data_IF_937621744845
#
_entry.id   IF_937621744845
#
_cell.length_a   1.000
_cell.length_b   1.000
_cell.length_c   1.000
_cell.angle_alpha   90.00
_cell.angle_beta   90.00
_cell.angle_gamma   90.00
#
_symmetry.space_group_name_H-M   'P 1'
#
loop_
_entity.id
_entity.type
_entity.pdbx_description
1 polymer ?
#
# COMPACT_ATOMS: atom_id res chain seq x y z
N UNK A 1 43.41 -33.70 62.50
CA UNK A 1 41.61 -33.11 62.44
C UNK A 1 41.66 -32.11 61.38
N UNK A 2 40.80 -32.49 60.81
CA UNK A 2 40.15 -30.76 59.80
C UNK A 2 40.72 -30.64 58.51
N UNK A 3 40.91 -30.79 57.38
CA UNK A 3 39.53 -30.57 56.79
C UNK A 3 39.43 -29.04 55.82
N UNK A 4 39.47 -28.45 55.03
CA UNK A 4 38.92 -29.03 53.72
C UNK A 4 39.37 -27.42 52.99
N UNK A 5 39.75 -28.32 50.99
CA UNK A 5 38.78 -28.27 50.54
C UNK A 5 39.06 -26.82 49.76
N UNK A 6 40.14 -26.39 48.18
CA UNK A 6 39.94 -25.87 46.84
C UNK A 6 38.42 -26.50 46.36
N UNK A 7 37.69 -25.24 45.94
CA UNK A 7 36.68 -25.26 45.00
C UNK A 7 37.30 -24.56 43.43
N UNK A 8 37.10 -24.92 42.41
CA UNK A 8 36.84 -24.26 41.12
C UNK A 8 35.66 -24.16 40.99
N UNK A 9 35.23 -23.45 40.29
CA UNK A 9 33.69 -23.00 39.87
C UNK A 9 33.53 -23.60 38.31
N UNK A 10 32.50 -25.00 38.50
CA UNK A 10 31.70 -25.52 37.01
C UNK A 10 31.13 -24.11 36.40
N UNK A 11 31.13 -23.92 35.90
CA UNK A 11 30.20 -23.21 35.08
C UNK A 11 29.59 -23.95 34.01
N UNK A 12 28.15 -24.83 34.22
CA UNK A 12 27.64 -25.47 33.40
C UNK A 12 26.68 -24.55 32.70
N UNK A 13 27.04 -24.93 31.36
CA UNK A 13 26.09 -25.34 30.05
C UNK A 13 24.73 -24.33 30.14
N UNK A 14 24.45 -23.45 30.58
CA UNK A 14 23.01 -22.83 30.51
C UNK A 14 22.51 -21.58 29.18
N UNK A 15 23.34 -21.16 28.62
CA UNK A 15 23.63 -20.79 27.38
C UNK A 15 23.39 -20.97 26.10
N UNK A 16 23.25 -22.16 25.88
CA UNK A 16 23.36 -22.67 24.25
C UNK A 16 22.09 -23.25 23.96
N UNK A 17 20.99 -23.31 24.46
CA UNK A 17 19.66 -23.58 24.52
C UNK A 17 18.91 -22.07 24.13
N UNK A 18 18.72 -21.70 24.39
CA UNK A 18 18.11 -20.16 24.76
C UNK A 18 18.63 -19.51 23.36
N UNK A 19 19.56 -19.40 22.26
CA UNK A 19 19.65 -18.97 21.17
C UNK A 19 19.32 -19.75 20.14
N UNK A 20 19.52 -21.39 19.61
CA UNK A 20 19.15 -22.12 19.29
C UNK A 20 17.21 -21.77 18.85
N UNK A 21 16.49 -21.96 20.48
CA UNK A 21 15.26 -21.53 20.16
C UNK A 21 14.94 -20.29 19.59
N UNK A 22 15.60 -19.09 19.56
CA UNK A 22 14.99 -17.52 19.05
C UNK A 22 15.38 -17.80 17.27
N UNK A 23 16.45 -18.43 16.78
CA UNK A 23 16.47 -18.50 15.39
C UNK A 23 15.91 -19.36 14.99
N UNK A 24 15.44 -21.26 15.83
CA UNK A 24 14.12 -21.64 14.79
C UNK A 24 12.82 -20.97 14.47
N UNK A 25 12.43 -19.88 15.84
CA UNK A 25 11.55 -19.61 15.49
C UNK A 25 11.05 -18.33 14.46
N UNK A 26 12.58 -17.81 13.82
CA UNK A 26 12.96 -16.54 13.15
C UNK A 26 12.34 -17.37 11.66
N UNK A 27 12.23 -18.56 11.37
CA UNK A 27 12.25 -19.20 10.33
C UNK A 27 10.57 -19.86 9.93
N UNK A 28 9.66 -20.05 11.06
CA UNK A 28 8.72 -20.05 11.17
C UNK A 28 7.58 -19.28 11.07
N UNK A 29 8.53 -17.90 11.33
CA UNK A 29 7.21 -16.19 11.37
C UNK A 29 6.99 -15.81 10.07
N UNK A 30 8.03 -16.56 8.92
CA UNK A 30 7.43 -15.66 7.72
C UNK A 30 6.77 -16.70 6.61
N UNK A 31 5.85 -17.70 6.66
CA UNK A 31 4.97 -18.19 6.33
C UNK A 31 3.85 -18.26 7.50
N UNK A 32 2.30 -17.94 6.82
CA UNK A 32 0.86 -17.90 7.16
C UNK A 32 0.20 -19.12 6.42
N UNK A 33 0.11 -20.18 7.43
CA UNK A 33 -0.62 -21.55 6.53
C UNK A 33 -1.96 -21.18 6.75
N UNK A 34 -2.42 -20.74 7.79
CA UNK A 34 -3.94 -20.10 7.67
C UNK A 34 -4.56 -19.06 7.19
N UNK A 35 -3.37 -17.80 6.11
CA UNK A 35 -4.23 -16.92 5.61
C UNK A 35 -5.12 -17.07 4.86
N UNK A 36 -5.53 -18.53 4.64
CA UNK A 36 -6.80 -18.50 3.87
C UNK A 36 -7.83 -18.25 4.59
N UNK A 37 -8.50 -18.51 5.76
CA UNK A 37 -9.23 -18.06 6.35
C UNK A 37 -9.22 -16.41 6.79
N UNK A 38 -8.17 -15.84 6.49
CA UNK A 38 -8.02 -14.05 6.66
C UNK A 38 -8.75 -13.68 6.00
N UNK A 39 -10.19 -12.60 7.34
CA UNK A 39 -11.06 -11.67 6.75
C UNK A 39 -10.47 -10.94 5.55
N UNK A 40 -11.32 -10.71 3.97
CA UNK A 40 -11.02 -10.28 2.74
C UNK A 40 -11.92 -8.73 2.89
N UNK A 41 -11.07 -7.91 2.04
CA UNK A 41 -12.25 -6.58 1.94
C UNK A 41 -13.41 -6.53 1.16
N UNK A 42 -13.70 -7.49 0.21
CA UNK A 42 -14.39 -7.67 -0.71
C UNK A 42 -15.04 -8.97 -1.17
N UNK A 43 -13.87 -9.60 -1.40
CA UNK A 43 -14.26 -10.71 -2.41
C UNK A 43 -13.63 -12.21 -1.11
N UNK A 44 -14.68 -12.71 -0.78
CA UNK A 44 -14.86 -14.26 0.12
C UNK A 44 -13.55 -15.03 -0.54
N UNK A 45 -12.62 -15.84 0.21
CA UNK A 45 -12.14 -16.84 -0.79
C UNK A 45 -13.56 -17.96 -1.45
N UNK A 46 -14.92 -18.27 -0.73
CA UNK A 46 -15.80 -18.92 -1.15
C UNK A 46 -16.59 -18.06 -2.77
N UNK A 47 -16.43 -16.90 -2.57
CA UNK A 47 -16.57 -16.66 -3.89
C UNK A 47 -16.38 -16.55 -5.63
N UNK A 48 -14.78 -17.24 -5.39
CA UNK A 48 -14.12 -17.45 -6.65
C UNK A 48 -13.46 -18.97 -6.46
N UNK A 49 -13.42 -19.36 -7.82
CA UNK A 49 -12.79 -20.85 -7.79
C UNK A 49 -11.62 -21.37 -8.52
N UNK A 50 -10.95 -22.21 -8.40
CA UNK A 50 -9.56 -22.48 -9.04
C UNK A 50 -9.76 -23.79 -9.11
N UNK A 51 -9.61 -24.72 -10.64
CA UNK A 51 -9.44 -25.68 -10.98
C UNK A 51 -8.77 -26.61 -9.89
N UNK A 52 -9.00 -27.93 -9.84
CA UNK A 52 -7.65 -28.73 -9.02
C UNK A 52 -6.34 -28.84 -9.93
N UNK A 53 -5.55 -29.32 -9.32
CA UNK A 53 -4.12 -29.34 -10.01
C UNK A 53 -4.11 -30.43 -11.14
N UNK A 54 -3.37 -30.09 -11.93
CA UNK A 54 -3.16 -31.41 -13.10
C UNK A 54 -2.57 -32.97 -12.46
N UNK A 55 -3.19 -33.70 -13.73
CA UNK A 55 -2.58 -35.11 -12.94
C UNK A 55 -1.27 -34.99 -12.55
N UNK A 56 -0.87 -36.14 -12.19
CA UNK A 56 0.69 -36.48 -11.82
C UNK A 56 1.30 -36.65 -13.31
N UNK A 57 0.70 -37.60 -14.63
CA UNK A 57 1.21 -37.16 -15.47
C UNK A 57 1.25 -36.33 -16.45
N UNK A 58 0.41 -35.42 -16.18
CA UNK A 58 0.84 -33.20 -16.93
C UNK A 58 1.49 -33.26 -15.79
N UNK A 59 1.87 -33.07 -14.38
CA UNK A 59 3.09 -32.87 -13.61
C UNK A 59 4.34 -33.34 -14.09
N UNK A 60 4.57 -34.54 -14.42
CA UNK A 60 5.70 -35.26 -14.75
C UNK A 60 6.18 -34.48 -16.24
N UNK A 61 5.10 -34.07 -17.37
CA UNK A 61 5.48 -33.64 -18.38
C UNK A 61 5.85 -32.37 -18.62
N UNK A 62 5.52 -31.38 -17.39
CA UNK A 62 5.77 -30.06 -17.17
C UNK A 62 6.80 -29.84 -16.65
N UNK A 63 7.56 -30.78 -15.25
CA UNK A 63 8.70 -30.91 -15.04
C UNK A 63 9.78 -31.52 -15.55
N UNK A 64 9.61 -32.14 -16.71
CA UNK A 64 10.69 -32.20 -17.82
C UNK A 64 11.03 -30.80 -18.86
N UNK A 65 9.64 -30.28 -19.42
CA UNK A 65 9.80 -29.02 -20.25
C UNK A 65 10.72 -28.26 -18.96
N UNK A 66 10.55 -27.51 -17.47
CA UNK A 66 11.02 -26.85 -17.00
C UNK A 66 12.35 -27.17 -17.06
N UNK A 67 13.02 -28.15 -16.91
CA UNK A 67 14.27 -28.52 -16.52
C UNK A 67 15.23 -28.60 -17.90
N UNK A 68 14.83 -28.91 -18.94
CA UNK A 68 15.10 -28.27 -20.31
C UNK A 68 14.91 -26.61 -20.37
N UNK A 69 14.22 -25.73 -20.48
CA UNK A 69 13.93 -24.30 -20.05
C UNK A 69 15.16 -23.81 -19.18
N UNK A 70 15.18 -24.49 -17.98
CA UNK A 70 16.32 -23.62 -16.83
C UNK A 70 17.85 -24.20 -17.85
N UNK A 71 18.59 -25.56 -18.51
CA UNK A 71 19.66 -25.40 -19.03
C UNK A 71 19.90 -24.28 -20.49
N UNK A 72 19.07 -23.48 -20.79
CA UNK A 72 18.96 -22.29 -21.80
C UNK A 72 18.51 -21.02 -21.26
N UNK A 73 18.79 -20.13 -20.41
CA UNK A 73 18.61 -19.20 -20.01
C UNK A 73 19.59 -18.31 -20.58
N UNK A 74 18.58 -16.80 -20.80
CA UNK A 74 19.65 -15.46 -21.27
C UNK A 74 19.93 -14.74 -20.53
N UNK A 75 20.51 -13.60 -20.71
CA UNK A 75 21.07 -12.41 -19.39
C UNK A 75 19.33 -11.32 -19.37
N UNK A 76 18.64 -11.25 -20.04
CA UNK A 76 17.23 -10.80 -20.49
C UNK A 76 16.68 -11.84 -19.33
N UNK A 77 16.52 -12.86 -19.35
CA UNK A 77 15.64 -13.76 -18.37
C UNK A 77 15.91 -13.80 -17.34
N UNK A 78 17.03 -13.63 -16.92
CA UNK A 78 17.88 -13.24 -15.62
C UNK A 78 17.62 -12.18 -15.21
N UNK A 79 17.78 -11.28 -15.55
CA UNK A 79 17.10 -9.68 -15.13
C UNK A 79 15.80 -9.86 -14.91
N UNK A 80 14.96 -10.27 -15.86
CA UNK A 80 13.38 -10.62 -15.56
C UNK A 80 12.90 -11.12 -14.07
N UNK A 81 13.82 -12.82 -13.85
CA UNK A 81 13.53 -13.19 -12.83
C UNK A 81 14.34 -12.08 -11.68
N UNK A 82 15.16 -11.54 -11.43
CA UNK A 82 16.23 -10.71 -10.57
C UNK A 82 14.72 -9.79 -9.89
N UNK A 83 14.38 -8.81 -11.32
CA UNK A 83 13.25 -7.91 -10.92
C UNK A 83 12.49 -8.24 -10.52
N UNK A 84 11.34 -8.83 -10.58
CA UNK A 84 10.04 -9.94 -10.04
C UNK A 84 10.45 -10.75 -8.69
N UNK A 85 11.83 -10.90 -8.80
CA UNK A 85 12.13 -11.57 -7.17
C UNK A 85 12.32 -10.35 -6.16
N UNK A 86 12.69 -9.50 -6.30
CA UNK A 86 13.32 -8.07 -5.80
C UNK A 86 12.60 -8.10 -3.79
N UNK A 87 11.12 -8.98 -3.74
CA UNK A 87 10.97 -8.64 -2.61
C UNK A 87 9.19 -9.37 -2.80
N UNK A 88 8.14 -9.40 -2.19
CA UNK A 88 6.95 -9.94 -2.14
C UNK A 88 6.46 -9.68 -3.39
N UNK A 89 5.26 -10.43 -3.72
CA UNK A 89 4.34 -10.55 -5.03
C UNK A 89 3.76 -9.07 -5.33
N UNK A 90 3.21 -8.26 -4.14
CA UNK A 90 2.90 -6.87 -3.97
C UNK A 90 3.93 -5.59 -4.53
N UNK A 91 5.25 -5.95 -4.42
CA UNK A 91 6.23 -5.03 -4.16
C UNK A 91 6.40 -3.95 -5.15
N UNK A 92 6.35 -4.68 -6.59
CA UNK A 92 7.12 -4.05 -7.64
C UNK A 92 5.27 -3.57 -8.17
N UNK A 93 4.52 -4.32 -8.14
CA UNK A 93 2.66 -3.75 -8.35
C UNK A 93 2.45 -2.34 -7.75
N UNK A 94 2.78 -1.97 -6.40
CA UNK A 94 2.79 -0.85 -5.85
C UNK A 94 4.10 0.52 -6.01
N UNK A 95 5.35 0.03 -7.19
CA UNK A 95 6.11 0.70 -7.54
C UNK A 95 5.64 1.08 -8.99
N UNK A 96 5.24 0.40 -10.05
CA UNK A 96 4.67 0.47 -11.18
C UNK A 96 2.94 1.17 -11.05
N UNK A 97 2.16 1.03 -9.98
CA UNK A 97 1.07 1.84 -10.14
C UNK A 97 1.52 3.25 -9.66
N UNK A 98 2.29 3.59 -8.42
CA UNK A 98 2.47 4.83 -8.27
C UNK A 98 3.29 5.64 -9.13
N UNK A 99 3.89 4.79 -10.35
CA UNK A 99 4.42 5.88 -11.63
C UNK A 99 3.26 5.88 -12.43
N UNK A 100 2.12 5.53 -12.57
CA UNK A 100 1.04 5.61 -13.13
C UNK A 100 0.41 6.93 -12.69
N UNK A 101 -0.10 7.05 -11.68
CA UNK A 101 -0.91 8.29 -10.81
C UNK A 101 -0.17 9.66 -11.33
N UNK A 102 -1.53 10.59 -11.90
CA UNK A 102 -0.94 11.64 -11.80
C UNK A 102 -2.08 13.01 -11.45
N UNK A 103 -1.23 14.07 -11.13
CA UNK A 103 -2.55 15.45 -10.56
C UNK A 103 -2.79 15.70 -12.02
N UNK A 104 -2.49 15.68 -12.99
CA UNK A 104 -2.76 15.86 -14.54
C UNK A 104 -4.21 15.19 -14.79
N UNK A 105 -4.28 14.15 -14.00
CA UNK A 105 -5.37 13.25 -14.35
C UNK A 105 -6.31 13.07 -13.05
N UNK A 106 -6.86 14.67 -12.60
CA UNK A 106 -7.62 14.34 -11.83
C UNK A 106 -8.50 13.27 -11.41
N UNK A 107 -9.41 13.11 -12.35
CA UNK A 107 -10.88 11.65 -11.97
C UNK A 107 -9.98 10.45 -11.61
N UNK A 108 -8.78 10.23 -12.32
CA UNK A 108 -8.10 8.83 -11.56
C UNK A 108 -7.44 9.32 -10.38
N UNK A 109 -6.70 10.05 -10.21
CA UNK A 109 -6.07 10.95 -8.91
C UNK A 109 -6.82 10.23 -7.82
N UNK A 110 -8.19 11.33 -7.82
CA UNK A 110 -8.73 11.25 -6.48
C UNK A 110 -9.84 9.75 -6.32
N UNK A 111 -9.61 8.76 -7.29
CA UNK A 111 -10.04 7.42 -6.78
C UNK A 111 -8.72 6.59 -6.17
N UNK A 112 -7.90 6.87 -6.00
CA UNK A 112 -6.87 6.37 -5.53
C UNK A 112 -7.07 4.39 -6.11
N UNK A 113 -6.27 4.72 -7.39
CA UNK A 113 -6.11 3.00 -7.99
C UNK A 113 -5.74 2.26 -7.44
N UNK A 114 -4.20 2.54 -6.21
CA UNK A 114 -3.44 1.94 -5.34
C UNK A 114 -4.01 1.18 -4.50
N UNK A 115 -5.42 1.80 -4.43
CA UNK A 115 -6.47 1.00 -2.77
C UNK A 115 -7.15 0.19 -3.74
N UNK A 116 -7.79 0.20 -4.44
CA UNK A 116 -8.75 -1.17 -5.41
C UNK A 116 -7.55 -2.22 -5.61
N UNK A 117 -6.15 -1.89 -6.33
CA UNK A 117 -5.41 -2.53 -6.42
C UNK A 117 -4.67 -3.67 -5.78
N UNK A 118 -4.60 -3.02 -4.44
CA UNK A 118 -4.08 -3.86 -3.16
C UNK A 118 -5.74 -4.68 -2.75
N UNK A 119 -6.31 -4.29 -2.51
CA UNK A 119 -7.71 -4.83 -1.91
C UNK A 119 -7.74 -5.96 -2.91
N UNK A 120 -8.11 -6.20 -4.28
CA UNK A 120 -7.44 -6.53 -5.36
C UNK A 120 -6.52 -8.23 -4.86
N UNK A 121 -5.61 -7.57 -4.73
CA UNK A 121 -4.13 -8.07 -4.71
C UNK A 121 -4.81 -8.92 -3.17
N UNK A 122 -4.56 -8.43 -2.14
CA UNK A 122 -4.99 -8.64 -0.84
C UNK A 122 -5.91 -10.47 -0.83
N UNK A 123 -6.97 -9.54 -1.33
CA UNK A 123 -8.31 -10.72 -1.59
C UNK A 123 -7.92 -12.24 -2.43
N UNK A 124 -7.42 -11.84 -3.30
CA UNK A 124 -6.69 -12.88 -4.04
C UNK A 124 -5.49 -13.61 -3.53
N UNK A 125 -4.69 -13.26 -2.53
CA UNK A 125 -3.65 -13.33 -1.81
C UNK A 125 -4.54 -14.84 -0.82
N UNK A 126 -5.65 -14.13 -0.37
CA UNK A 126 -6.26 -14.84 0.60
C UNK A 126 -6.55 -16.12 0.16
N UNK A 127 -7.43 -15.86 -1.36
CA UNK A 127 -7.76 -16.99 -1.80
C UNK A 127 -6.75 -17.79 -2.18
N UNK A 128 -5.26 -17.61 -2.64
CA UNK A 128 -4.46 -18.32 -3.01
C UNK A 128 -4.23 -19.20 -1.65
N UNK A 129 -4.30 -18.45 -0.28
CA UNK A 129 -3.84 -19.32 0.29
C UNK A 129 -4.32 -20.52 1.20
N UNK A 130 -5.26 -20.23 0.43
CA UNK A 130 -6.95 -21.41 0.88
C UNK A 130 -6.49 -22.73 0.02
N UNK A 131 -6.46 -22.06 -1.45
CA UNK A 131 -6.12 -23.13 -2.32
C UNK A 131 -4.88 -24.02 -2.64
N UNK A 132 -3.71 -22.96 -1.87
CA UNK A 132 -2.45 -23.84 -1.73
C UNK A 132 -1.83 -24.81 -0.38
N UNK A 133 -2.86 -24.70 0.86
CA UNK A 133 -3.00 -25.77 2.06
C UNK A 133 -4.45 -26.40 2.08
N UNK A 134 -4.96 -26.29 0.90
CA UNK A 134 -5.77 -27.01 0.57
C UNK A 134 -5.26 -28.73 -0.64
N UNK A 135 -4.69 -28.11 -1.68
CA UNK A 135 -3.79 -29.09 -2.50
C UNK A 135 -2.54 -29.58 -2.01
N UNK A 136 -1.69 -28.83 -0.84
CA UNK A 136 -0.30 -29.33 -0.55
C UNK A 136 0.90 -29.28 -1.65
N UNK A 137 0.31 -28.96 -3.22
CA UNK A 137 1.45 -29.58 -4.60
C UNK A 137 2.70 -28.76 -4.42
N UNK A 138 3.69 -29.45 -4.33
CA UNK A 138 4.91 -29.73 -4.11
C UNK A 138 5.99 -28.85 -5.30
N UNK A 139 6.64 -28.00 -4.66
CA UNK A 139 7.43 -27.06 -6.26
C UNK A 139 7.88 -28.03 -7.33
N UNK A 140 8.69 -27.75 -8.00
CA UNK A 140 9.77 -28.68 -8.95
C UNK A 140 11.18 -29.38 -8.45
N UNK A 141 11.60 -28.36 -7.79
CA UNK A 141 12.76 -28.88 -7.05
C UNK A 141 12.47 -29.96 -5.74
N UNK A 142 11.17 -29.68 -5.43
CA UNK A 142 11.14 -30.56 -4.37
C UNK A 142 10.88 -32.22 -4.95
N UNK A 143 10.28 -32.64 -6.15
CA UNK A 143 9.73 -33.64 -6.95
C UNK A 143 11.21 -34.05 -7.75
N UNK A 144 11.75 -32.86 -8.21
CA UNK A 144 13.84 -33.99 -8.66
C UNK A 144 14.49 -32.94 -8.24
N UNK A 145 15.43 -33.60 -7.45
CA UNK A 145 15.94 -32.56 -6.75
C UNK A 145 17.44 -32.29 -7.75
N UNK A 146 17.18 -32.70 -9.11
CA UNK A 146 18.36 -32.17 -9.97
C UNK A 146 17.91 -31.04 -10.31
N UNK A 147 16.80 -30.48 -10.59
CA UNK A 147 16.73 -29.35 -10.70
C UNK A 147 16.97 -28.34 -9.87
N UNK A 148 17.87 -27.03 -10.62
CA UNK A 148 18.68 -26.19 -9.62
C UNK A 148 17.93 -25.17 -9.71
N UNK A 149 16.45 -24.24 -8.59
CA UNK A 149 15.65 -23.52 -9.46
C UNK A 149 17.08 -22.02 -9.12
N UNK A 150 16.84 -20.83 -9.36
CA UNK A 150 17.47 -19.64 -10.12
C UNK A 150 17.29 -18.50 -8.92
N UNK A 151 16.41 -18.98 -7.99
CA UNK A 151 15.99 -18.06 -7.17
C UNK A 151 15.33 -18.83 -5.82
N UNK A 152 15.11 -18.80 -4.31
CA UNK A 152 15.27 -19.24 -3.32
C UNK A 152 13.39 -19.99 -3.75
N UNK A 153 13.19 -21.20 -3.15
CA UNK A 153 12.29 -22.01 -3.39
C UNK A 153 11.11 -21.40 -2.11
N UNK A 154 9.86 -20.73 -2.61
CA UNK A 154 9.03 -20.61 -1.40
C UNK A 154 8.84 -21.54 -0.71
N UNK A 155 8.95 -21.26 1.01
CA UNK A 155 8.34 -22.58 1.87
C UNK A 155 6.93 -22.84 1.55
N UNK A 156 6.19 -22.25 1.10
CA UNK A 156 4.54 -22.33 0.76
C UNK A 156 4.22 -23.72 -0.12
N UNK A 157 3.24 -24.08 0.20
CA UNK A 157 2.92 -25.38 -1.78
C UNK A 157 2.77 -24.03 -3.11
N UNK A 158 3.43 -25.14 -3.77
CA UNK A 158 3.17 -24.27 -5.36
C UNK A 158 1.99 -23.58 -5.45
N UNK A 159 0.89 -24.65 -5.80
CA UNK A 159 0.14 -24.06 -6.11
C UNK A 159 -1.24 -23.34 -4.95
N UNK A 160 -2.05 -22.62 -6.17
CA UNK A 160 -1.52 -21.63 -7.25
C UNK A 160 -0.45 -20.79 -7.08
N UNK A 161 0.46 -20.46 -7.93
CA UNK A 161 1.55 -19.43 -8.30
C UNK A 161 1.13 -18.05 -7.52
N UNK A 162 1.89 -17.80 -6.23
CA UNK A 162 1.19 -16.21 -6.12
C UNK A 162 1.85 -14.81 -6.19
N UNK A 163 3.14 -15.06 -7.36
CA UNK A 163 3.26 -13.90 -8.29
C UNK A 163 2.09 -13.71 -9.45
N UNK A 164 1.92 -14.96 -9.68
CA UNK A 164 0.82 -14.90 -10.51
C UNK A 164 -0.94 -14.54 -10.28
N UNK A 165 -1.09 -14.80 -9.53
CA UNK A 165 -2.57 -14.72 -8.63
C UNK A 165 -2.26 -13.02 -8.83
N UNK A 166 -1.53 -12.36 -7.96
CA UNK A 166 -1.07 -11.07 -6.98
C UNK A 166 -0.91 -10.07 -8.58
N UNK A 167 -0.47 -10.53 -10.05
CA UNK A 167 0.12 -9.83 -11.01
C UNK A 167 -1.41 -9.91 -11.82
N UNK A 168 -2.13 -10.87 -12.04
CA UNK A 168 -3.33 -10.90 -12.75
C UNK A 168 -4.26 -10.06 -11.90
N UNK A 169 -4.05 -10.26 -10.98
CA UNK A 169 -5.36 -9.33 -10.09
C UNK A 169 -4.89 -7.82 -10.24
N UNK A 170 -3.21 -7.40 -9.62
CA UNK A 170 -3.08 -6.10 -10.03
C UNK A 170 -3.28 -5.45 -11.64
N UNK A 171 -3.20 -6.26 -12.29
CA UNK A 171 -3.11 -5.74 -13.32
C UNK A 171 -4.35 -5.33 -14.09
N UNK A 172 -5.24 -6.88 -13.90
CA UNK A 172 -6.75 -6.40 -14.16
C UNK A 172 -7.63 -4.88 -13.87
N UNK A 173 -6.96 -4.54 -12.77
CA UNK A 173 -7.38 -3.35 -11.41
C UNK A 173 -7.17 -2.39 -12.42
N UNK A 174 -5.70 -2.21 -12.37
CA UNK A 174 -4.89 -1.19 -12.91
C UNK A 174 -5.01 -0.99 -14.39
N UNK A 175 -5.63 -2.12 -15.39
CA UNK A 175 -6.10 -1.41 -16.96
C UNK A 175 -7.31 -0.87 -16.75
N UNK A 176 -8.23 -1.26 -15.55
CA UNK A 176 -9.72 -0.53 -15.89
C UNK A 176 -9.50 1.03 -15.63
N UNK A 177 -8.40 0.87 -14.53
CA UNK A 177 -8.08 2.64 -14.07
C UNK A 177 -7.42 3.37 -15.67
N UNK A 178 -6.60 2.60 -16.09
CA UNK A 178 -5.07 2.93 -16.83
C UNK A 178 -5.55 2.60 -18.47
N UNK A 179 -6.80 2.91 -19.03
CA UNK A 179 -7.40 1.50 -20.33
C UNK A 179 -6.35 2.43 -21.42
N UNK A 180 -5.63 3.18 -21.46
CA UNK A 180 -4.65 3.77 -22.74
C UNK A 180 -3.32 2.98 -22.27
N UNK A 181 -3.35 2.17 -21.16
CA UNK A 181 -2.41 1.33 -20.73
C UNK A 181 -1.99 0.20 -20.80
N UNK A 182 -3.58 -0.51 -21.06
CA UNK A 182 -3.82 -1.93 -20.94
C UNK A 182 -2.71 -2.99 -21.00
N UNK A 183 -2.69 -3.03 -22.27
CA UNK A 183 -1.77 -4.14 -23.01
C UNK A 183 -0.03 -3.83 -22.58
N UNK A 184 0.66 -2.48 -22.08
CA UNK A 184 1.91 -2.49 -21.35
C UNK A 184 1.14 -2.91 -20.01
N UNK A 185 0.34 -2.85 -18.91
CA UNK A 185 0.44 -3.54 -17.76
C UNK A 185 0.03 -4.93 -18.06
N UNK A 186 -0.62 -5.50 -19.05
CA UNK A 186 -0.86 -6.88 -19.47
C UNK A 186 0.67 -8.15 -19.51
N UNK A 187 1.40 -7.18 -20.21
CA UNK A 187 2.64 -7.43 -20.71
C UNK A 187 3.30 -7.65 -19.28
N UNK A 188 3.33 -6.34 -18.26
CA UNK A 188 4.25 -6.67 -17.12
C UNK A 188 4.04 -8.18 -16.35
N UNK A 189 2.10 -8.05 -16.52
CA UNK A 189 1.63 -9.34 -15.13
C UNK A 189 2.09 -10.48 -15.92
N UNK A 190 2.23 -10.90 -17.60
CA UNK A 190 2.71 -12.01 -18.14
C UNK A 190 4.20 -12.29 -17.79
N UNK A 191 5.07 -11.32 -17.72
CA UNK A 191 6.09 -11.13 -17.25
C UNK A 191 6.74 -11.75 -16.16
N UNK A 192 6.05 -11.18 -15.18
CA UNK A 192 6.07 -11.47 -13.37
C UNK A 192 5.78 -12.90 -13.86
N UNK A 193 4.35 -13.57 -14.32
CA UNK A 193 4.30 -14.96 -14.37
C UNK A 193 5.05 -15.78 -15.08
N UNK A 194 5.61 -15.48 -15.87
CA UNK A 194 6.61 -15.98 -17.04
C UNK A 194 7.94 -16.25 -16.30
N UNK A 195 8.18 -15.40 -15.29
CA UNK A 195 9.83 -15.49 -14.41
C UNK A 195 9.57 -16.33 -13.37
N UNK A 196 8.51 -16.95 -12.87
CA UNK A 196 8.57 -18.08 -11.98
C UNK A 196 8.78 -19.67 -12.49
N UNK A 197 8.34 -19.40 -13.56
CA UNK A 197 8.47 -20.85 -14.21
C UNK A 197 9.96 -20.43 -15.32
N UNK A 198 10.44 -19.79 -15.67
CA UNK A 198 11.76 -19.48 -15.82
C UNK A 198 12.80 -19.43 -14.76
N UNK A 199 12.50 -19.43 -13.16
CA UNK A 199 13.28 -19.63 -12.42
C UNK A 199 13.16 -20.94 -11.63
N UNK A 200 12.50 -21.94 -12.35
CA UNK A 200 12.27 -23.15 -12.12
C UNK A 200 11.33 -23.66 -10.52
N UNK A 201 11.33 -22.46 -10.35
CA UNK A 201 10.11 -22.27 -8.84
C UNK A 201 8.54 -23.07 -9.16
N UNK A 202 8.11 -22.96 -10.35
CA UNK A 202 6.77 -22.92 -11.00
C UNK A 202 6.11 -23.89 -11.99
N UNK A 203 5.39 -24.69 -12.22
CA UNK A 203 4.55 -25.12 -12.80
C UNK A 203 3.68 -24.24 -14.08
N UNK A 204 3.64 -24.25 -15.35
CA UNK A 204 2.86 -23.89 -16.38
C UNK A 204 1.58 -23.83 -15.90
N UNK A 205 0.90 -24.87 -15.64
CA UNK A 205 -0.45 -25.07 -15.01
C UNK A 205 -0.74 -24.30 -13.40
N UNK A 206 0.46 -24.28 -12.68
CA UNK A 206 -0.09 -23.34 -11.25
C UNK A 206 -0.22 -21.94 -11.88
N UNK A 207 0.28 -21.50 -13.00
CA UNK A 207 0.16 -20.02 -13.31
C UNK A 207 -0.77 -19.91 -14.44
N UNK A 208 -1.12 -20.81 -14.83
CA UNK A 208 -2.24 -20.81 -15.66
C UNK A 208 -3.57 -20.50 -14.65
N UNK A 209 -4.05 -21.43 -13.74
CA UNK A 209 -4.57 -21.51 -12.54
C UNK A 209 -4.73 -20.34 -11.72
N UNK A 210 -3.28 -19.73 -11.60
CA UNK A 210 -3.53 -18.37 -10.71
C UNK A 210 -3.41 -17.44 -11.02
N UNK A 211 -3.52 -16.88 -13.27
CA UNK A 211 -3.85 -15.97 -13.81
C UNK A 211 -5.14 -16.43 -13.42
N UNK A 212 -6.31 -17.04 -13.89
CA UNK A 212 -7.87 -17.11 -13.60
C UNK A 212 -8.25 -16.66 -12.42
N UNK A 213 -7.56 -17.23 -11.05
CA UNK A 213 -8.21 -16.23 -10.08
C UNK A 213 -7.73 -15.10 -9.85
N UNK A 214 -6.78 -14.34 -9.84
CA UNK A 214 -6.40 -13.09 -9.86
C UNK A 214 -7.68 -12.56 -10.84
N UNK A 215 -7.96 -12.88 -11.71
CA UNK A 215 -8.86 -11.91 -12.80
C UNK A 215 -10.48 -12.19 -12.28
N UNK A 216 -10.62 -13.29 -11.93
CA UNK A 216 -12.15 -13.68 -10.46
C UNK A 216 -12.08 -12.76 -9.81
N UNK A 217 -11.27 -12.60 -9.12
CA UNK A 217 -10.94 -11.52 -8.08
C UNK A 217 -11.07 -10.21 -8.65
N UNK A 218 -10.33 -9.40 -9.34
CA UNK A 218 -10.71 -8.25 -9.33
C UNK A 218 -11.59 -8.37 -10.09
N UNK A 219 -12.20 -8.46 -11.21
CA UNK A 219 -13.25 -8.40 -11.80
C UNK A 219 -14.86 -7.83 -10.83
N UNK A 220 -14.49 -8.77 -9.58
CA UNK A 220 -15.45 -8.40 -8.56
C UNK A 220 -15.11 -7.24 -7.91
N UNK A 221 -13.97 -6.67 -7.67
CA UNK A 221 -13.27 -5.52 -7.03
C UNK A 221 -13.84 -4.75 -8.21
N UNK A 222 -13.66 -4.64 -9.43
CA UNK A 222 -13.88 -3.72 -10.62
C UNK A 222 -15.36 -2.95 -10.84
N UNK A 223 -16.66 -4.48 -10.13
CA UNK A 223 -17.35 -3.89 -10.10
C UNK A 223 -18.35 -3.02 -8.89
N UNK A 224 -16.96 -3.15 -7.91
CA UNK A 224 -17.19 -1.96 -6.75
C UNK A 224 -16.74 -1.06 -6.70
N UNK A 225 -15.48 -0.75 -7.48
CA UNK A 225 -15.18 0.31 -7.54
C UNK A 225 -15.68 1.11 -9.02
N UNK A 226 -16.62 0.37 -9.48
CA UNK A 226 -17.76 1.35 -10.78
C UNK A 226 -18.77 1.94 -9.92
N UNK A 227 -19.48 1.50 -8.43
CA UNK A 227 -20.50 1.54 -7.78
C UNK A 227 -19.77 2.81 -6.60
N UNK A 228 -18.31 3.48 -6.80
CA UNK A 228 -18.06 4.30 -5.80
C UNK A 228 -18.71 5.59 -5.89
N UNK A 229 -19.72 5.88 -7.15
CA UNK A 229 -20.08 7.01 -7.61
C UNK A 229 -19.21 8.08 -8.06
N UNK A 230 -17.94 7.94 -7.89
CA UNK A 230 -17.29 9.02 -8.85
C UNK A 230 -17.19 9.11 -10.14
N UNK A 231 -18.61 8.56 -10.89
CA UNK A 231 -18.85 9.32 -11.85
C UNK A 231 -19.68 10.73 -12.28
N UNK A 232 -20.22 10.65 -10.89
CA UNK A 232 -21.00 12.18 -10.46
C UNK A 232 -20.59 13.21 -10.83
N UNK A 233 -20.89 14.36 -11.18
CA UNK A 233 -21.22 15.28 -11.90
C UNK A 233 -21.13 16.80 -11.30
N UNK A 234 -20.17 17.44 -10.75
CA UNK A 234 -20.51 18.59 -9.67
C UNK A 234 -21.55 19.60 -10.61
N UNK A 235 -22.84 19.90 -10.16
CA UNK A 235 -23.95 20.86 -11.40
C UNK A 235 -23.99 22.53 -9.96
N UNK A 236 -23.32 22.33 -8.66
CA UNK A 236 -23.36 23.28 -8.07
C UNK A 236 -22.58 24.33 -8.27
N UNK A 237 -23.27 25.63 -7.61
CA UNK A 237 -22.15 27.25 -8.05
C UNK A 237 -21.29 27.17 -6.92
N UNK A 238 -20.14 28.03 -7.20
CA UNK A 238 -19.41 28.73 -6.36
C UNK A 238 -19.68 29.40 -5.16
N UNK A 239 -19.11 29.41 -4.36
CA UNK A 239 -19.33 29.90 -3.37
C UNK A 239 -19.25 31.36 -3.47
N UNK A 240 -19.92 32.15 -3.05
CA UNK A 240 -19.43 33.71 -2.86
C UNK A 240 -19.42 34.66 -1.96
N UNK A 241 -19.15 33.76 -0.87
CA UNK A 241 -18.94 34.47 0.19
C UNK A 241 -17.30 35.06 0.29
N UNK A 242 -17.11 36.34 0.58
CA UNK A 242 -15.85 36.90 0.58
C UNK A 242 -14.43 36.28 1.62
N UNK A 243 -15.34 35.59 2.84
CA UNK A 243 -14.84 35.11 4.00
C UNK A 243 -13.92 33.34 3.66
N UNK A 244 -14.54 33.21 2.44
CA UNK A 244 -14.21 31.58 2.47
C UNK A 244 -13.64 31.34 0.94
N UNK A 245 -13.03 30.12 0.62
CA UNK A 245 -12.09 30.09 -0.49
C UNK A 245 -13.28 31.16 -1.94
N UNK A 246 -12.70 30.72 -3.20
CA UNK A 246 -13.11 31.04 -4.18
C UNK A 246 -12.02 30.90 -5.19
N UNK A 247 -12.32 30.23 -6.20
CA UNK A 247 -11.59 29.84 -7.73
C UNK A 247 -12.25 29.47 -8.79
N UNK A 248 -11.78 29.37 -9.79
CA UNK A 248 -12.18 29.63 -11.45
C UNK A 248 -12.49 28.34 -11.44
N UNK A 249 -11.93 27.00 -11.11
CA UNK A 249 -11.58 25.77 -11.58
C UNK A 249 -11.33 24.83 -10.62
N UNK A 250 -12.81 24.63 -9.08
CA UNK A 250 -12.17 23.73 -8.24
C UNK A 250 -12.36 22.43 -8.86
N UNK A 251 -11.02 21.71 -7.79
CA UNK A 251 -10.73 20.46 -8.39
C UNK A 251 -11.37 19.53 -7.18
N UNK A 252 -11.57 18.19 -7.85
CA UNK A 252 -12.25 17.12 -6.68
C UNK A 252 -13.33 17.44 -5.66
N UNK A 253 -14.96 18.59 -6.33
CA UNK A 253 -15.42 18.58 -5.85
C UNK A 253 -16.53 17.58 -5.16
N UNK A 254 -16.36 16.56 -6.16
CA UNK A 254 -17.28 15.49 -6.05
C UNK A 254 -16.63 14.17 -5.32
N UNK A 255 -15.46 14.60 -4.64
CA UNK A 255 -14.58 13.60 -4.38
C UNK A 255 -14.64 13.36 -2.72
N UNK A 256 -15.12 14.50 -2.00
CA UNK A 256 -16.35 13.84 -0.60
C UNK A 256 -17.24 13.31 -0.69
N UNK A 257 -18.14 13.02 -1.69
CA UNK A 257 -19.05 12.34 -1.59
C UNK A 257 -18.72 10.75 -2.50
N UNK A 258 -18.05 9.94 -2.86
CA UNK A 258 -17.56 8.53 -2.90
C UNK A 258 -17.57 7.63 -1.99
N UNK A 259 -18.19 6.92 -2.12
CA UNK A 259 -18.52 5.76 -1.20
C UNK A 259 -17.38 5.39 -0.49
N UNK A 260 -17.38 5.46 0.71
CA UNK A 260 -16.54 5.13 1.03
C UNK A 260 -15.92 3.61 1.21
N UNK A 261 -14.76 3.11 1.33
CA UNK A 261 -14.70 1.28 1.51
C UNK A 261 -15.49 0.86 3.13
N UNK A 262 -14.63 1.27 4.32
CA UNK A 262 -14.58 1.43 5.23
C UNK A 262 -15.04 2.17 6.54
N UNK A 263 -15.46 3.69 6.12
CA UNK A 263 -16.10 4.50 6.63
C UNK A 263 -17.42 4.51 5.93
N UNK A 264 -18.63 4.78 7.29
CA UNK A 264 -20.31 4.67 7.07
C UNK A 264 -20.54 6.27 6.11
N UNK A 265 -19.69 7.25 5.85
CA UNK A 265 -19.72 8.27 5.00
C UNK A 265 -18.39 9.42 5.13
N UNK A 266 -18.48 10.00 4.19
CA UNK A 266 -17.04 10.92 3.91
C UNK A 266 -17.42 11.85 5.14
N UNK A 267 -18.36 12.24 5.71
CA UNK A 267 -18.18 13.27 7.36
C UNK A 267 -18.31 12.72 8.17
N UNK A 268 -17.85 11.42 8.46
CA UNK A 268 -17.50 10.54 9.47
C UNK A 268 -16.04 10.79 10.53
N UNK A 269 -15.12 11.37 9.99
CA UNK A 269 -14.55 11.73 10.50
C UNK A 269 -14.01 13.67 10.43
N UNK A 270 -15.35 14.36 9.91
CA UNK A 270 -15.25 15.58 9.31
C UNK A 270 -14.68 16.33 10.78
N UNK A 271 -14.03 17.21 10.49
CA UNK A 271 -13.45 17.91 11.84
C UNK A 271 -14.67 19.18 12.19
N UNK A 272 -14.49 19.85 13.12
CA UNK A 272 -15.12 20.92 13.48
C UNK A 272 -14.81 22.08 12.55
N UNK A 273 -16.52 22.95 12.27
CA UNK A 273 -15.96 24.40 11.43
C UNK A 273 -14.82 24.75 11.75
N UNK A 274 -13.68 25.69 11.29
CA UNK A 274 -12.71 26.27 11.33
C UNK A 274 -12.84 27.78 12.14
N UNK A 275 -12.03 27.69 12.67
CA UNK A 275 -11.65 29.06 13.81
C UNK A 275 -11.51 30.51 13.02
N UNK A 276 -12.05 31.53 13.51
CA UNK A 276 -11.12 33.06 13.09
C UNK A 276 -9.79 32.37 12.48
N UNK A 277 -8.97 33.35 11.65
CA UNK A 277 -7.86 33.16 10.86
C UNK A 277 -7.02 34.22 11.53
N UNK A 278 -7.10 35.01 12.29
CA UNK A 278 -6.71 36.21 12.34
C UNK A 278 -5.46 35.97 13.26
N UNK A 279 -5.47 35.30 13.95
CA UNK A 279 -4.20 34.85 14.84
C UNK A 279 -2.96 34.29 14.10
N UNK A 280 -3.67 32.72 13.47
CA UNK A 280 -2.98 32.16 11.85
C UNK A 280 -2.35 33.16 11.20
N UNK A 281 -2.92 34.22 10.24
CA UNK A 281 -1.86 34.97 9.71
C UNK A 281 -1.25 36.15 10.89
N UNK A 282 -1.58 36.54 11.91
CA UNK A 282 -0.32 36.96 12.13
C UNK A 282 0.55 36.14 12.46
N UNK A 283 0.51 34.81 12.81
CA UNK A 283 1.46 33.91 12.47
C UNK A 283 2.25 33.79 11.46
N UNK A 284 1.51 33.67 10.19
CA UNK A 284 2.16 33.35 9.00
C UNK A 284 2.94 35.02 8.49
N UNK A 285 2.16 36.09 8.38
CA UNK A 285 3.31 36.88 8.39
C UNK A 285 4.15 37.35 9.31
N UNK A 286 4.38 37.01 10.75
CA UNK A 286 5.67 37.13 11.68
C UNK A 286 6.68 35.77 11.06
N UNK A 287 6.17 35.06 10.55
CA UNK A 287 7.15 34.22 10.34
C UNK A 287 8.36 34.00 9.19
N UNK A 288 9.30 34.33 9.90
CA UNK A 288 10.76 34.39 9.13
C UNK A 288 11.29 33.52 8.64
N UNK A 289 11.22 32.72 7.20
CA UNK A 289 11.60 31.63 6.43
C UNK A 289 13.00 31.59 6.20
N UNK A 290 13.76 30.19 6.71
CA UNK A 290 15.34 30.32 6.93
C UNK A 290 15.39 28.70 5.49
N UNK A 291 16.61 28.50 5.38
CA UNK A 291 16.75 27.61 4.31
C UNK A 291 16.55 26.41 4.21
N UNK A 292 15.96 25.55 5.67
CA UNK A 292 15.18 24.66 6.31
C UNK A 292 13.88 24.78 5.69
N UNK A 293 13.45 25.48 6.37
CA UNK A 293 11.83 26.23 6.24
C UNK A 293 11.70 25.83 4.92
N UNK A 294 12.13 26.68 3.61
CA UNK A 294 12.22 26.86 2.62
C UNK A 294 12.44 25.39 1.57
N UNK A 295 13.60 24.25 2.05
CA UNK A 295 13.44 23.40 1.69
C UNK A 295 12.62 22.34 1.88
N UNK A 296 12.26 21.86 3.29
CA UNK A 296 11.09 21.32 3.65
C UNK A 296 9.71 21.73 2.63
N UNK A 297 9.43 23.12 2.55
CA UNK A 297 8.31 23.42 1.96
C UNK A 297 8.52 22.65 0.58
N UNK A 298 9.46 23.29 -0.34
CA UNK A 298 9.45 22.62 -1.39
C UNK A 298 9.65 21.03 -1.91
N UNK A 299 10.41 20.28 -0.64
CA UNK A 299 10.18 19.08 -0.50
C UNK A 299 8.95 18.11 -0.71
N UNK A 300 8.28 18.50 0.04
CA UNK A 300 6.99 18.32 0.48
C UNK A 300 5.98 19.08 -0.75
N UNK A 301 6.33 19.62 -1.36
CA UNK A 301 5.28 20.06 -2.38
C UNK A 301 5.79 19.42 -3.71
N UNK A 302 6.87 19.25 -4.05
CA UNK A 302 7.23 17.99 -5.31
C UNK A 302 6.90 16.72 -4.81
N UNK A 303 7.14 16.12 -3.97
CA UNK A 303 6.94 14.49 -3.60
C UNK A 303 6.01 14.16 -3.59
N UNK A 304 4.73 13.28 -4.30
CA UNK A 304 3.77 12.58 -4.28
C UNK A 304 3.62 11.86 -3.43
N UNK A 305 2.81 12.52 -1.66
CA UNK A 305 2.70 11.69 -0.99
C UNK A 305 2.57 10.47 -0.85
N UNK A 306 1.22 10.42 -1.22
CA UNK A 306 0.89 8.64 -1.54
C UNK A 306 2.29 7.88 -2.07
N UNK A 307 2.47 8.59 -2.82
CA UNK A 307 3.96 7.56 -3.42
C UNK A 307 4.90 6.86 -2.40
N UNK A 308 5.21 8.33 -1.64
CA UNK A 308 6.43 8.32 -0.65
C UNK A 308 6.08 7.27 0.98
N UNK A 309 4.92 7.49 1.02
CA UNK A 309 4.53 6.54 2.58
C UNK A 309 4.52 5.29 1.71
N UNK A 310 3.93 4.77 0.00
CA UNK A 310 3.83 3.29 0.10
C UNK A 310 5.46 2.58 -0.22
N UNK A 311 6.38 3.90 -0.56
CA UNK A 311 7.76 3.63 -0.36
C UNK A 311 8.43 3.38 0.63
N UNK A 312 7.85 3.88 1.68
CA UNK A 312 8.23 3.93 3.09
C UNK A 312 8.14 2.66 3.48
N UNK A 313 6.41 2.33 3.70
CA UNK A 313 6.04 0.99 4.09
C UNK A 313 7.13 -0.30 3.35
N UNK A 314 7.22 -0.33 2.33
CA UNK A 314 8.05 -1.17 1.55
C UNK A 314 9.63 -1.42 1.82
N UNK A 315 10.21 0.06 2.57
CA UNK A 315 11.77 -0.23 3.02
C UNK A 315 11.16 -0.91 4.22
N UNK A 316 10.09 -0.11 5.65
CA UNK A 316 9.75 -0.94 6.57
C UNK A 316 9.63 -2.76 6.58
N UNK A 317 9.48 -3.17 5.26
CA UNK A 317 8.88 -4.41 4.96
C UNK A 317 10.36 -5.25 4.69
N UNK A 318 11.00 -4.21 4.23
CA UNK A 318 12.50 -5.04 4.34
C UNK A 318 13.32 -5.27 5.11
N UNK A 319 13.14 -3.69 5.83
CA UNK A 319 13.87 -3.53 7.03
C UNK A 319 13.49 -4.98 8.63
N UNK A 320 12.17 -5.21 8.47
CA UNK A 320 11.76 -6.23 9.52
C UNK A 320 11.59 -7.47 8.69
N UNK A 321 12.31 -7.82 7.35
CA UNK A 321 12.62 -9.21 6.84
C UNK A 321 10.66 -9.52 6.75
N UNK A 322 10.46 -8.92 6.07
CA UNK A 322 8.55 -9.70 5.73
C UNK A 322 8.50 -9.55 4.51
N UNK A 323 9.61 -9.25 3.87
CA UNK A 323 9.35 -9.49 2.14
C UNK A 323 9.40 -10.57 1.58
N UNK A 324 9.40 -11.04 2.33
CA UNK A 324 9.27 -13.30 2.10
C UNK A 324 7.70 -14.05 2.28
N UNK A 325 6.90 -13.29 3.18
CA UNK A 325 5.61 -13.34 4.00
C UNK A 325 4.71 -12.53 2.89
N UNK A 326 4.40 -13.44 2.21
CA UNK A 326 3.35 -13.06 0.74
C UNK A 326 1.98 -12.09 1.62
N UNK A 327 1.14 -13.21 2.34
CA UNK A 327 -0.24 -12.25 2.87
C UNK A 327 0.36 -11.21 3.77
N UNK A 328 1.18 -11.42 4.56
CA UNK A 328 1.36 -9.99 5.68
C UNK A 328 1.64 -8.25 4.89
N UNK A 329 2.37 -8.93 3.99
CA UNK A 329 2.56 -7.81 2.74
C UNK A 329 1.62 -7.22 2.30
N UNK A 330 1.04 -8.05 1.62
CA UNK A 330 -0.35 -7.67 1.34
C UNK A 330 -1.57 -6.92 2.17
N UNK A 331 -1.31 -7.77 3.04
CA UNK A 331 -2.27 -6.88 3.83
C UNK A 331 -1.81 -5.59 4.57
N UNK A 332 -0.46 -5.27 4.47
CA UNK A 332 -0.21 -3.85 5.16
C UNK A 332 0.14 -2.82 3.75
N UNK A 333 0.06 -3.49 2.44
CA UNK A 333 -0.13 -2.49 1.48
C UNK A 333 -1.69 -2.02 1.44
N UNK A 334 -2.48 -3.26 1.69
CA UNK A 334 -3.82 -2.79 1.31
C UNK A 334 -4.25 -2.00 2.49
N UNK A 335 -4.05 -2.27 3.77
CA UNK A 335 -4.72 -1.52 4.91
C UNK A 335 -4.03 0.10 4.73
N UNK A 336 -2.84 0.39 3.99
CA UNK A 336 -2.21 1.22 3.80
C UNK A 336 -2.96 1.92 2.94
N UNK A 337 -2.87 1.78 1.59
CA UNK A 337 -3.78 2.17 0.52
C UNK A 337 -5.87 2.50 0.50
N UNK A 338 -5.82 1.29 1.50
CA UNK A 338 -7.36 1.74 2.13
C UNK A 338 -7.06 3.17 2.84
N UNK A 339 -6.78 3.42 3.71
CA UNK A 339 -6.53 4.25 4.59
C UNK A 339 -6.35 5.62 3.56
N UNK A 340 -5.42 5.77 3.00
CA UNK A 340 -5.26 7.11 2.03
C UNK A 340 -6.53 7.34 1.27
N UNK A 341 -7.14 6.18 0.85
CA UNK A 341 -8.56 6.01 -0.02
C UNK A 341 -9.33 6.82 1.17
N UNK A 342 -9.67 6.69 2.13
CA UNK A 342 -10.78 7.33 2.81
C UNK A 342 -9.90 8.34 3.11
N UNK A 343 -9.02 8.39 3.51
CA UNK A 343 -8.59 10.20 3.86
C UNK A 343 -9.12 11.18 2.90
N UNK A 344 -8.58 10.60 1.81
CA UNK A 344 -8.92 11.55 0.32
C UNK A 344 -10.85 12.32 0.52
N UNK A 345 -11.41 11.26 0.41
CA UNK A 345 -12.73 10.91 0.73
C UNK A 345 -13.11 12.47 1.78
N UNK A 346 -12.47 11.98 3.24
CA UNK A 346 -12.45 12.70 4.59
C UNK A 346 -11.90 14.32 4.22
N UNK A 347 -11.07 14.34 3.59
CA UNK A 347 -10.04 15.54 3.47
C UNK A 347 -11.24 16.44 2.28
N UNK A 348 -11.82 16.24 1.69
CA UNK A 348 -12.33 16.62 0.25
C UNK A 348 -13.67 16.58 0.53
N UNK A 349 -14.21 16.06 1.50
CA UNK A 349 -15.63 16.44 2.40
C UNK A 349 -15.32 17.58 2.64
N UNK A 350 -14.65 17.47 4.35
CA UNK A 350 -14.22 18.70 5.01
C UNK A 350 -14.47 19.96 4.34
N UNK A 351 -13.37 20.26 2.60
CA UNK A 351 -12.94 21.14 2.17
C UNK A 351 -13.86 21.48 1.66
N UNK A 352 -14.57 20.82 1.10
CA UNK A 352 -15.85 21.77 0.45
C UNK A 352 -17.62 21.62 1.35
N UNK A 353 -17.49 21.24 2.13
CA UNK A 353 -18.19 21.67 3.76
C UNK A 353 -17.98 23.09 4.15
N UNK A 354 -16.49 23.07 4.65
CA UNK A 354 -16.38 24.23 5.02
C UNK A 354 -15.99 25.56 3.96
N UNK A 355 -15.42 25.53 2.87
CA UNK A 355 -14.93 26.12 2.02
C UNK A 355 -13.14 26.85 2.51
N UNK A 356 -12.91 26.33 3.53
CA UNK A 356 -11.84 27.17 4.03
C UNK A 356 -11.12 27.79 3.16
N UNK A 357 -11.25 29.24 3.96
CA UNK A 357 -10.10 30.23 2.77
C UNK A 357 -8.63 29.88 2.98
N UNK A 358 -8.18 30.43 1.75
CA UNK A 358 -6.21 30.71 2.01
C UNK A 358 -5.65 31.46 2.30
N UNK A 359 -4.63 31.57 2.88
CA UNK A 359 -3.70 32.90 3.02
C UNK A 359 -3.47 33.95 2.15
N UNK A 360 -3.70 34.21 1.07
CA UNK A 360 -3.17 34.92 0.15
C UNK A 360 -4.81 35.19 0.21
N UNK A 361 -5.88 34.57 0.04
CA UNK A 361 -7.29 35.59 -0.04
C UNK A 361 -7.54 36.07 1.47
N UNK A 362 -7.35 35.81 2.40
CA UNK A 362 -7.40 35.89 3.50
C UNK A 362 -6.63 37.61 4.05
N UNK A 363 -5.71 37.87 3.63
CA UNK A 363 -4.94 38.72 2.87
C UNK A 363 -4.40 38.67 1.64
N UNK A 364 -4.96 39.84 1.08
CA UNK A 364 -4.24 39.61 -0.41
C UNK A 364 -2.69 40.15 -1.28
N UNK A 365 -2.28 41.09 0.44
CA UNK A 365 -0.82 41.39 0.67
C UNK A 365 -0.01 40.32 0.92
N UNK A 366 -0.54 39.41 1.16
CA UNK A 366 0.42 38.01 1.27
C UNK A 366 0.95 37.35 0.59
N UNK A 367 2.05 37.06 0.10
CA UNK A 367 2.32 36.30 -0.98
C UNK A 367 2.95 35.10 -0.45
N UNK A 368 2.49 33.92 -0.75
CA UNK A 368 3.05 32.23 -0.46
C UNK A 368 4.28 32.24 -1.05
N UNK A 369 5.16 31.33 -0.19
CA UNK A 369 6.37 30.65 -1.15
C UNK A 369 6.32 29.70 -2.24
N UNK A 370 5.14 28.90 -1.98
CA UNK A 370 4.46 28.14 -2.98
C UNK A 370 2.94 28.38 -3.56
N UNK A 371 3.34 28.00 -4.37
CA UNK A 371 1.73 28.26 -5.88
C UNK A 371 0.33 27.27 -4.56
N UNK A 372 -0.49 27.91 -4.39
CA UNK A 372 -1.54 27.37 -3.66
C UNK A 372 -2.51 26.90 -4.79
N UNK A 373 -2.63 25.10 -4.48
CA UNK A 373 -3.48 24.44 -4.74
C UNK A 373 -5.12 24.69 -5.31
N UNK A 374 -5.84 24.35 -6.30
CA UNK A 374 -6.83 24.79 -6.41
C UNK A 374 -8.06 24.34 -6.17
N UNK A 375 -8.13 24.44 -4.82
CA UNK A 375 -9.14 23.89 -3.61
C UNK A 375 -9.23 24.01 -2.23
N UNK A 376 -9.93 24.32 -1.35
CA UNK A 376 -10.33 24.85 -0.11
C UNK A 376 -9.31 24.90 0.82
N UNK A 377 -8.80 25.53 1.67
CA UNK A 377 -7.83 25.32 2.85
C UNK A 377 -7.90 24.51 3.81
N UNK A 378 -9.06 24.45 4.16
CA UNK A 378 -9.80 23.84 5.84
C UNK A 378 -9.68 22.32 5.10
N UNK A 379 -9.59 20.89 6.16
CA UNK A 379 -8.37 20.89 6.87
C UNK A 379 -7.08 20.66 5.38
N UNK A 380 -6.01 20.80 6.24
CA UNK A 380 -4.79 20.51 5.27
C UNK A 380 -4.67 18.83 4.84
N UNK A 381 -4.52 18.82 3.66
CA UNK A 381 -4.69 17.35 2.93
C UNK A 381 -3.38 16.70 3.13
N UNK A 382 -2.44 17.31 3.14
CA UNK A 382 -0.72 16.75 3.10
C UNK A 382 -0.70 15.97 4.84
N UNK A 383 -1.30 17.19 5.85
CA UNK A 383 -1.31 16.83 6.99
C UNK A 383 -2.06 15.70 7.21
N UNK A 384 -3.10 15.49 6.89
CA UNK A 384 -4.56 14.76 7.25
C UNK A 384 -4.06 13.01 6.47
N UNK A 385 -3.47 13.00 5.10
CA UNK A 385 -2.88 12.16 4.16
C UNK A 385 -1.90 11.28 5.35
N UNK A 386 -0.68 12.40 5.41
CA UNK A 386 0.61 11.63 6.34
C UNK A 386 0.33 11.07 7.74
N UNK A 387 -0.87 12.02 8.62
CA UNK A 387 -0.89 11.78 9.63
C UNK A 387 -1.64 10.16 9.65
N UNK A 388 -2.33 10.14 8.87
CA UNK A 388 -3.56 8.59 8.17
C UNK A 388 -2.43 7.64 8.29
N UNK A 389 -1.48 7.90 7.39
CA UNK A 389 -0.02 6.81 6.79
C UNK A 389 0.69 6.43 7.98
N UNK A 390 1.09 7.45 8.52
CA UNK A 390 1.57 7.12 9.75
C UNK A 390 1.28 5.99 11.08
N UNK A 391 -0.23 6.98 11.25
CA UNK A 391 -1.10 6.03 12.12
C UNK A 391 -1.07 4.45 11.97
N UNK A 392 -1.03 4.28 10.39
CA UNK A 392 -1.57 3.28 9.83
C UNK A 392 0.38 2.22 9.81
N UNK A 393 1.45 3.18 9.47
CA UNK A 393 2.88 2.21 10.35
C UNK A 393 3.00 1.97 11.65
N UNK A 394 2.22 2.86 12.41
CA UNK A 394 2.90 2.76 13.81
C UNK A 394 1.81 1.55 14.62
N UNK A 395 0.75 1.14 13.69
CA UNK A 395 0.39 -0.05 13.86
C UNK A 395 0.90 -1.16 13.67
N UNK A 396 1.68 -1.62 12.54
CA UNK A 396 2.86 -2.71 11.91
C UNK A 396 4.32 -2.09 12.47
N UNK A 397 4.10 -1.23 12.60
CA UNK A 397 5.83 -0.63 13.19
C UNK A 397 6.31 -0.10 14.28
N UNK A 398 5.57 -0.63 15.44
CA UNK A 398 5.60 -0.03 16.73
C UNK A 398 7.02 0.58 17.10
N UNK A 399 7.99 -0.07 16.96
CA UNK A 399 9.22 0.53 16.97
C UNK A 399 9.65 1.65 16.18
N UNK A 400 8.80 1.77 15.54
CA UNK A 400 9.61 3.10 14.34
C UNK A 400 8.37 4.65 14.78
N UNK A 401 7.36 4.24 15.46
CA UNK A 401 6.46 5.10 15.87
C UNK A 401 6.86 6.37 16.16
N UNK A 402 8.26 6.66 16.72
CA UNK A 402 7.88 8.04 16.83
C UNK A 402 8.93 8.66 15.62
N UNK A 403 9.05 8.07 15.01
CA UNK A 403 9.75 8.39 13.41
C UNK A 403 8.26 9.07 12.28
N UNK A 404 7.59 8.03 12.29
CA UNK A 404 6.31 8.57 11.49
C UNK A 404 6.03 9.39 11.75
N UNK A 405 5.64 9.84 13.01
CA UNK A 405 4.83 10.85 13.99
C UNK A 405 5.68 12.17 13.35
N UNK A 406 7.08 11.82 13.39
CA UNK A 406 8.03 13.11 12.76
C UNK A 406 8.09 13.64 11.23
N UNK A 407 7.97 12.53 10.61
CA UNK A 407 7.87 12.44 9.06
C UNK A 407 5.84 13.89 8.94
N UNK A 408 5.21 12.57 9.32
CA UNK A 408 4.16 13.41 9.20
C UNK A 408 3.82 14.83 9.89
N UNK A 409 4.44 14.70 11.07
CA UNK A 409 4.80 16.49 11.50
C UNK A 409 5.63 17.26 10.54
N UNK A 410 6.51 16.95 10.04
CA UNK A 410 7.26 17.60 9.38
C UNK A 410 6.30 18.18 7.97
N UNK A 411 5.61 17.25 7.35
CA UNK A 411 5.08 16.79 5.97
C UNK A 411 3.52 18.36 6.48
N UNK A 412 3.34 18.44 7.25
CA UNK A 412 2.51 19.33 7.81
C UNK A 412 2.94 20.36 8.16
N UNK A 413 3.68 20.36 8.76
CA UNK A 413 4.46 22.28 9.23
C UNK A 413 4.86 22.65 7.74
N UNK A 414 5.31 21.57 6.77
CA UNK A 414 5.76 22.39 5.40
C UNK A 414 4.86 22.91 4.75
N UNK A 415 3.60 22.81 4.82
CA UNK A 415 2.38 23.43 4.80
C UNK A 415 2.33 25.18 5.13
N UNK A 416 2.46 24.86 6.50
CA UNK A 416 2.64 26.55 6.80
C UNK A 416 4.36 27.50 6.46
N UNK A 417 5.21 26.33 6.31
CA UNK A 417 6.37 26.93 5.69
C UNK A 417 6.05 27.75 4.33
N UNK A 418 5.47 26.87 3.28
CA UNK A 418 4.84 27.63 2.30
C UNK A 418 3.78 28.18 2.12
N UNK A 419 3.38 28.73 3.32
CA UNK A 419 2.46 29.78 3.26
C UNK A 419 1.16 29.68 2.87
N UNK A 420 0.54 28.59 2.09
CA UNK A 420 -0.59 27.84 1.81
C UNK A 420 -1.36 27.43 2.97
N UNK A 421 -0.89 27.14 3.64
CA UNK A 421 -2.24 26.61 5.15
C UNK A 421 -1.82 27.04 6.32
N UNK A 422 -2.68 28.02 7.24
CA UNK A 422 -3.16 28.09 8.64
C UNK A 422 -2.03 27.32 9.24
N UNK A 423 -1.98 27.41 10.72
CA UNK A 423 -1.34 26.78 11.33
C UNK A 423 -2.45 25.20 12.07
N UNK A 424 -3.57 26.12 12.32
CA UNK A 424 -4.91 25.22 12.66
C UNK A 424 -5.19 24.21 11.62
N UNK A 425 -5.10 24.69 10.31
CA UNK A 425 -5.51 23.86 9.20
C UNK A 425 -4.57 22.30 8.61
N UNK A 426 -3.46 22.45 9.74
CA UNK A 426 -2.35 21.38 9.75
C UNK A 426 -2.71 20.64 11.15
N UNK A 427 -2.88 21.33 12.06
CA UNK A 427 -3.00 21.04 13.84
C UNK A 427 -3.96 20.02 13.10
N UNK A 428 -5.93 20.35 12.81
CA UNK A 428 -7.03 20.33 12.53
C UNK A 428 -6.59 18.30 11.71
N UNK A 429 -5.37 18.54 10.36
CA UNK A 429 -5.27 17.99 9.43
C UNK A 429 -4.63 16.60 10.09
N UNK A 430 -3.74 16.96 11.08
CA UNK A 430 -3.02 16.01 12.14
C UNK A 430 -3.73 14.79 12.74
N UNK A 431 -5.26 15.65 13.32
CA UNK A 431 -5.77 14.88 14.40
C UNK A 431 -6.78 13.92 13.14
N UNK A 432 -7.54 14.56 12.34
CA UNK A 432 -8.16 14.08 11.44
C UNK A 432 -7.39 12.49 11.12
N UNK A 433 -6.71 12.90 10.63
CA UNK A 433 -5.52 11.79 9.91
C UNK A 433 -5.22 10.40 11.06
N UNK A 434 -5.21 10.98 12.23
CA UNK A 434 -4.89 9.94 13.17
C UNK A 434 -6.20 9.22 13.35
N UNK A 435 -7.29 10.14 13.60
CA UNK A 435 -8.56 9.32 13.36
C UNK A 435 -9.39 8.27 12.63
N UNK A 436 -8.97 8.58 11.52
CA UNK A 436 -9.05 7.90 9.88
C UNK A 436 -8.15 6.19 9.86
N UNK A 437 -6.65 6.57 10.27
CA UNK A 437 -5.70 5.89 10.32
C UNK A 437 -5.78 4.81 11.22
N UNK A 438 -6.08 5.17 12.34
CA UNK A 438 -7.15 4.30 13.67
C UNK A 438 -8.04 3.44 13.32
N UNK A 439 -8.81 3.63 12.62
CA UNK A 439 -9.95 3.57 12.63
C UNK A 439 -9.77 1.69 10.86
N UNK A 440 -9.54 2.71 10.08
CA UNK A 440 -8.50 1.69 9.41
C UNK A 440 -7.69 0.56 9.72
N UNK A 441 -6.92 0.67 10.36
CA UNK A 441 -5.76 -0.16 10.81
C UNK A 441 -6.41 -1.29 11.95
N UNK A 442 -7.44 -1.57 12.29
CA UNK A 442 -8.27 -2.02 13.16
C UNK A 442 -8.94 -3.24 12.32
N UNK A 443 -9.34 -2.55 10.94
CA UNK A 443 -10.59 -3.64 10.61
C UNK A 443 -10.04 -5.05 9.67
N UNK A 444 -8.87 -5.16 9.59
CA UNK A 444 -8.60 -6.53 9.21
C UNK A 444 -7.92 -7.19 10.00
N UNK A 445 -7.62 -7.03 11.55
CA UNK A 445 -6.89 -7.43 12.33
C UNK A 445 -5.55 -7.65 11.86
N UNK A 446 -4.50 -8.20 13.01
CA UNK A 446 -3.05 -8.61 12.85
C UNK A 446 -3.13 -10.01 12.67
#
# INVERSE_FOLDING_TARGET
MFTKSRRQPELRLAFLTTLLFSLVFSCFSQIQPDAGNWKTWIVSANEVTIAAPPTKEQTQKELAAIKEKLSKQDDKTLQQIKYWDAGSPSYRWNEIASSMISMRDIGTFFRTPTAWMNMAIYDATVAAWKAKYSYLRKHPSQMDATLKPLVDVPATPSYPCEHTVTAAAAANVLAYFFPAKADSIFNLAKEASQSRINAGVQFPSDVDAAWKLGEQVALKIIEQAKKDGSDAKWTGTMNADPKRWRGETPIGVMAGTYKPIVLKSGDQFRPAAPPDFANDMQQLKSFKQNSQSIHTAYHWASVNSFEFWTQLVSQKIFENRMDRNTPACARIYSVLNVALHEATIVIMDAKYAYWGIRPFQYDTTYKPLLFTPPFPGYPSGHATASSTAATVLEYYFPADAGLFRKIAKECADSRFYGGIHFQIDNTVGLEVGRSVGNYVAQTQGK
#
